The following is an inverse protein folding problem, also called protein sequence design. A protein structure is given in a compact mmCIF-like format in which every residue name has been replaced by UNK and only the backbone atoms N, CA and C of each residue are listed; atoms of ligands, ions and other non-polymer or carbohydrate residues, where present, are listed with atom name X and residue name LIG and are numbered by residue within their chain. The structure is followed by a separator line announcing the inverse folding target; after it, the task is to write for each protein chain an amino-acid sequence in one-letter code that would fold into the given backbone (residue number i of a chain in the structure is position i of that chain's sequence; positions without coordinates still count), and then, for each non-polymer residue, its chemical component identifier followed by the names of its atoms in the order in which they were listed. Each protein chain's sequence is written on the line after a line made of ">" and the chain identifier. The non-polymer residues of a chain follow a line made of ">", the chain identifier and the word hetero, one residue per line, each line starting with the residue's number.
data_IF_503118744706
#
_entry.id   IF_503118744706
#
_cell.length_a   1.000
_cell.length_b   1.000
_cell.length_c   1.000
_cell.angle_alpha   90.00
_cell.angle_beta   90.00
_cell.angle_gamma   90.00
#
_symmetry.space_group_name_H-M   'P 1'
#
loop_
_entity.id
_entity.type
_entity.pdbx_description
1 polymer ?
#
# COMPACT_ATOMS: atom_id res chain seq x y z
N UNK A 1 15.55 -9.28 -9.76
CA UNK A 1 14.63 -9.76 -8.75
C UNK A 1 13.19 -9.97 -9.05
N UNK A 2 13.34 -11.53 -8.87
CA UNK A 2 11.61 -12.31 -8.85
C UNK A 2 11.01 -11.69 -7.82
N UNK A 3 9.51 -12.06 -7.92
CA UNK A 3 8.34 -12.07 -6.94
C UNK A 3 8.65 -12.12 -6.20
N UNK A 4 9.09 -13.34 -5.60
CA UNK A 4 9.08 -13.85 -4.31
C UNK A 4 10.20 -13.47 -3.95
N UNK A 5 11.25 -12.76 -4.40
CA UNK A 5 12.13 -11.95 -3.64
C UNK A 5 11.55 -10.30 -3.11
N UNK A 6 10.70 -10.15 -3.97
CA UNK A 6 10.36 -8.79 -4.07
C UNK A 6 9.29 -8.52 -3.23
N UNK A 7 8.33 -9.55 -2.57
CA UNK A 7 8.05 -10.05 -1.44
C UNK A 7 7.91 -10.35 0.32
N UNK A 8 9.44 -11.18 0.21
CA UNK A 8 10.26 -10.91 1.07
C UNK A 8 11.09 -9.94 1.62
N UNK A 9 11.25 -9.04 0.59
CA UNK A 9 11.77 -7.48 0.81
C UNK A 9 10.96 -6.74 1.24
N UNK A 10 9.51 -6.30 0.49
CA UNK A 10 8.22 -5.58 1.37
C UNK A 10 7.74 -6.37 2.75
N UNK A 11 7.81 -7.75 3.24
CA UNK A 11 7.57 -8.00 4.56
C UNK A 11 8.67 -7.43 5.46
N UNK A 12 9.50 -7.42 4.93
CA UNK A 12 10.81 -6.64 5.59
C UNK A 12 10.63 -5.50 6.36
N UNK A 13 10.15 -4.83 4.85
CA UNK A 13 10.43 -3.25 4.90
C UNK A 13 8.97 -2.83 6.11
N UNK A 14 7.62 -3.39 5.75
CA UNK A 14 6.86 -3.25 6.75
C UNK A 14 7.08 -3.81 8.23
N UNK A 15 7.92 -4.55 8.58
CA UNK A 15 8.34 -4.65 9.94
C UNK A 15 9.59 -3.90 10.36
N UNK A 16 10.53 -3.39 9.16
CA UNK A 16 11.23 -2.36 9.82
C UNK A 16 10.86 -1.33 10.78
N UNK A 17 9.90 -0.61 9.67
CA UNK A 17 8.90 0.54 9.58
C UNK A 17 9.99 1.57 9.47
N UNK A 18 11.17 1.97 8.67
CA UNK A 18 11.50 2.70 8.15
C UNK A 18 11.65 3.46 6.91
N UNK A 19 10.91 4.74 6.45
CA UNK A 19 9.90 5.20 5.76
C UNK A 19 11.47 5.24 4.48
N UNK A 20 12.84 5.52 4.76
CA UNK A 20 13.52 5.91 3.71
C UNK A 20 13.71 4.77 3.00
N UNK A 21 13.90 3.88 4.28
CA UNK A 21 14.35 2.26 2.87
C UNK A 21 13.31 1.83 2.84
N UNK A 22 11.88 2.56 2.92
CA UNK A 22 10.62 2.01 2.36
C UNK A 22 11.00 2.38 0.64
N UNK A 23 11.41 3.72 0.71
CA UNK A 23 10.91 4.78 -0.50
C UNK A 23 12.13 4.23 -1.27
N UNK A 24 13.69 3.84 -1.11
CA UNK A 24 14.42 3.45 -2.21
C UNK A 24 14.23 1.60 -2.95
N UNK A 25 13.63 1.38 -1.38
CA UNK A 25 13.47 -0.17 -2.39
C UNK A 25 12.11 -0.10 -3.02
N UNK A 26 10.90 0.85 -2.91
CA UNK A 26 10.09 1.24 -3.92
C UNK A 26 10.60 1.74 -5.48
N UNK A 27 11.95 2.50 -5.34
CA UNK A 27 12.65 3.07 -6.42
C UNK A 27 13.08 1.87 -6.91
N UNK A 28 13.50 0.68 -6.45
CA UNK A 28 14.25 0.19 -6.90
C UNK A 28 13.87 -1.07 -7.50
N UNK A 29 12.43 -1.43 -7.11
CA UNK A 29 11.63 -2.53 -7.81
C UNK A 29 11.02 -1.92 -8.86
N UNK A 30 10.40 -0.67 -9.04
CA UNK A 30 10.04 0.00 -10.05
C UNK A 30 10.69 -0.39 -11.48
N UNK A 31 10.26 -0.77 -12.41
CA UNK A 31 10.42 -0.54 -13.72
C UNK A 31 10.37 1.10 -14.06
N UNK A 32 10.93 1.73 -14.65
CA UNK A 32 11.51 3.44 -15.30
C UNK A 32 10.30 4.07 -15.89
N UNK A 33 9.27 2.63 -16.56
CA UNK A 33 8.45 3.78 -17.03
C UNK A 33 7.26 2.82 -16.16
N UNK A 34 7.18 2.24 -15.02
CA UNK A 34 6.28 2.28 -14.29
C UNK A 34 5.06 3.19 -14.29
N UNK A 35 3.60 2.33 -14.02
CA UNK A 35 2.51 3.36 -13.87
C UNK A 35 1.43 2.92 -12.54
N UNK A 36 1.70 3.95 -11.66
CA UNK A 36 0.70 3.91 -10.27
C UNK A 36 -0.56 4.53 -10.62
N UNK A 37 -2.11 3.49 -10.40
CA UNK A 37 -3.46 4.21 -10.50
C UNK A 37 -4.21 4.28 -9.21
N UNK A 38 -4.67 5.63 -9.26
CA UNK A 38 -5.44 5.36 -7.62
C UNK A 38 -6.90 5.79 -8.36
N UNK A 39 -7.78 4.81 -8.76
CA UNK A 39 -9.08 4.90 -9.62
C UNK A 39 -9.95 5.68 -8.76
N UNK A 40 -9.81 5.75 -7.28
CA UNK A 40 -10.94 6.37 -6.32
C UNK A 40 -10.96 8.09 -6.36
N UNK A 41 -9.53 8.38 -6.99
CA UNK A 41 -9.44 9.75 -6.94
C UNK A 41 -9.51 10.27 -8.91
N UNK A 42 -9.51 9.31 -9.48
CA UNK A 42 -9.50 9.56 -10.83
C UNK A 42 -7.61 9.58 -10.82
N UNK A 43 -6.96 9.59 -10.56
CA UNK A 43 -5.49 10.10 -10.95
C UNK A 43 -4.59 9.05 -11.16
N UNK A 44 -3.63 9.10 -12.10
CA UNK A 44 -2.65 8.32 -12.71
C UNK A 44 -0.95 8.81 -12.57
N UNK A 45 0.15 8.19 -12.10
CA UNK A 45 1.11 8.71 -12.17
C UNK A 45 1.74 7.88 -13.05
N UNK A 46 2.97 8.62 -14.30
CA UNK A 46 3.38 7.93 -15.19
C UNK A 46 4.68 8.03 -14.83
N UNK A 47 5.71 7.31 -13.94
CA UNK A 47 7.33 6.80 -14.64
C UNK A 47 7.57 7.07 -13.10
N UNK A 48 8.78 6.11 -12.88
CA UNK A 48 9.41 5.93 -11.76
C UNK A 48 9.91 7.40 -10.50
N UNK A 49 9.87 8.24 -11.35
CA UNK A 49 10.94 9.45 -11.27
C UNK A 49 9.40 10.46 -10.44
N UNK A 50 8.57 10.42 -11.19
CA UNK A 50 7.32 11.06 -10.28
C UNK A 50 6.46 10.54 -9.37
N UNK A 51 6.79 8.78 -9.64
CA UNK A 51 5.84 8.20 -8.42
C UNK A 51 6.74 8.60 -7.15
N UNK A 52 7.98 8.90 -6.95
CA UNK A 52 8.86 8.94 -6.32
C UNK A 52 8.80 10.38 -5.46
N UNK A 53 8.68 11.29 -6.58
CA UNK A 53 8.24 12.47 -6.29
C UNK A 53 6.96 13.22 -5.41
N UNK A 54 6.35 11.79 -5.72
CA UNK A 54 4.44 11.97 -4.98
C UNK A 54 5.24 11.45 -3.52
N UNK A 55 5.57 10.52 -3.55
CA UNK A 55 6.08 9.72 -2.57
C UNK A 55 7.27 10.72 -1.01
N UNK A 56 7.74 11.48 -2.11
CA UNK A 56 8.93 12.57 -1.15
C UNK A 56 7.89 13.50 -0.48
N UNK A 57 7.12 14.24 -1.22
CA UNK A 57 6.39 15.15 -1.06
C UNK A 57 4.93 15.35 -0.26
N UNK A 58 4.77 13.75 -0.11
CA UNK A 58 3.17 12.69 0.76
C UNK A 58 3.37 13.61 2.12
N UNK A 59 4.03 13.91 2.86
CA UNK A 59 4.24 14.33 4.37
C UNK A 59 3.79 15.84 3.78
N UNK A 60 4.12 16.58 3.40
CA UNK A 60 4.63 18.19 3.32
C UNK A 60 3.04 19.19 3.92
N UNK A 61 1.80 18.35 3.17
CA UNK A 61 0.84 18.60 3.77
C UNK A 61 -0.05 18.48 5.07
N UNK A 62 0.57 17.21 6.04
CA UNK A 62 0.16 16.89 6.67
C UNK A 62 0.84 17.21 8.07
N UNK A 63 2.24 17.24 8.11
CA UNK A 63 3.34 17.57 9.21
C UNK A 63 3.43 16.42 9.74
N UNK A 64 3.24 15.02 9.40
CA UNK A 64 3.57 13.67 9.81
C UNK A 64 3.31 13.00 8.64
N UNK A 65 4.00 11.83 8.96
CA UNK A 65 4.57 11.02 8.06
C UNK A 65 3.53 10.05 8.55
N UNK A 66 2.88 8.85 7.31
CA UNK A 66 1.90 7.63 7.58
C UNK A 66 2.72 6.82 7.93
N UNK A 67 2.00 6.10 8.92
CA UNK A 67 2.56 4.94 9.31
C UNK A 67 1.38 3.38 8.68
N UNK A 68 1.81 2.79 8.03
CA UNK A 68 1.30 1.26 7.38
C UNK A 68 2.13 0.33 8.13
N UNK A 69 0.71 -0.58 8.26
CA UNK A 69 1.16 -1.56 8.60
C UNK A 69 0.59 -2.48 7.58
N UNK A 70 1.52 -3.81 7.51
CA UNK A 70 1.02 -4.82 6.46
C UNK A 70 0.01 -6.03 7.61
N UNK A 71 -1.15 -6.09 6.35
CA UNK A 71 -2.36 -7.21 7.11
C UNK A 71 -1.95 -8.13 6.14
N UNK A 72 -1.45 -8.51 5.21
CA UNK A 72 -0.73 -9.76 4.22
C UNK A 72 -0.51 -9.72 2.79
N UNK A 73 -0.18 -10.56 2.01
CA UNK A 73 0.09 -10.53 0.73
C UNK A 73 -0.35 -11.66 0.24
N UNK A 74 -1.31 -11.59 -0.80
CA UNK A 74 -1.65 -12.58 -1.73
C UNK A 74 -1.24 -12.82 -2.87
N UNK A 75 -0.48 -14.06 -2.70
CA UNK A 75 0.47 -14.26 -4.36
C UNK A 75 0.16 -14.93 -5.42
N UNK A 76 -0.99 -14.52 -5.84
CA UNK A 76 -1.67 -15.41 -7.37
C UNK A 76 -0.48 -15.18 -8.23
N UNK A 77 -0.22 -15.72 -9.40
CA UNK A 77 0.91 -16.03 -10.13
C UNK A 77 0.95 -14.78 -11.25
N UNK A 78 1.96 -13.94 -11.41
CA UNK A 78 2.14 -12.83 -12.22
C UNK A 78 1.34 -11.46 -12.00
N UNK A 79 0.67 -11.61 -10.73
CA UNK A 79 0.35 -10.33 -9.86
C UNK A 79 -0.09 -11.03 -8.49
N UNK A 80 0.44 -10.25 -7.53
CA UNK A 80 -0.16 -10.03 -6.43
C UNK A 80 -0.71 -8.44 -5.35
N UNK A 81 -1.13 -9.35 -4.12
CA UNK A 81 -1.88 -8.33 -3.70
C UNK A 81 -1.38 -7.50 -2.23
N UNK A 82 -1.38 -6.49 -1.85
CA UNK A 82 -1.05 -6.31 -0.70
C UNK A 82 -1.90 -5.65 0.20
N UNK A 83 -2.14 -6.27 1.49
CA UNK A 83 -2.93 -5.29 2.29
C UNK A 83 -2.71 -4.90 3.09
N UNK A 84 -2.67 -3.37 3.67
CA UNK A 84 -2.55 -2.64 4.45
C UNK A 84 -3.29 -1.80 5.46
N UNK A 85 -2.67 -1.15 6.50
CA UNK A 85 -3.40 -0.36 7.15
C UNK A 85 -2.44 1.30 7.47
N UNK A 86 -2.96 1.86 7.00
CA UNK A 86 -2.41 3.26 7.11
C UNK A 86 -3.37 4.37 8.24
N UNK A 87 -2.09 4.84 9.18
CA UNK A 87 -2.64 5.64 9.93
C UNK A 87 -1.92 6.90 9.51
N UNK A 88 -2.76 7.97 9.13
CA UNK A 88 -2.45 9.46 8.96
C UNK A 88 -2.15 10.35 10.27
N UNK A 89 -1.82 9.86 11.30
CA UNK A 89 -1.47 10.55 12.97
C UNK A 89 -2.90 10.86 12.96
N UNK A 90 -3.97 10.33 12.83
CA UNK A 90 -5.39 11.02 13.18
C UNK A 90 -5.66 9.39 14.05
N UNK A 91 -5.03 8.02 14.30
CA UNK A 91 -5.48 6.92 14.92
C UNK A 91 -6.84 6.58 14.19
N UNK A 92 -7.06 6.72 13.08
CA UNK A 92 -7.94 6.33 11.94
C UNK A 92 -7.32 5.07 11.27
N UNK A 93 -7.72 3.97 11.08
CA UNK A 93 -7.16 2.94 10.46
C UNK A 93 -7.78 2.90 9.01
N UNK A 94 -6.98 3.56 8.02
CA UNK A 94 -7.31 3.61 7.00
C UNK A 94 -7.23 1.68 6.05
N UNK A 95 -7.84 1.27 5.28
CA UNK A 95 -7.56 -0.17 4.68
C UNK A 95 -7.06 0.39 3.26
N UNK A 96 -5.69 0.03 2.96
CA UNK A 96 -5.38 0.00 1.57
C UNK A 96 -5.31 -1.17 0.96
N UNK A 97 -5.46 -1.34 -0.17
CA UNK A 97 -5.32 -2.77 -0.96
C UNK A 97 -4.43 -2.85 -2.53
N UNK A 98 -3.17 -3.17 -2.53
CA UNK A 98 -2.48 -2.60 -3.54
C UNK A 98 -2.53 -4.21 -4.36
N UNK A 99 -2.69 -3.99 -5.80
CA UNK A 99 -2.61 -4.69 -7.06
C UNK A 99 -1.22 -4.65 -7.33
N UNK A 100 -0.14 -5.23 -7.58
CA UNK A 100 1.18 -4.99 -8.16
C UNK A 100 1.27 -6.06 -9.27
N UNK A 101 1.39 -5.19 -10.56
CA UNK A 101 1.63 -5.94 -11.54
C UNK A 101 3.50 -6.40 -11.57
N UNK A 102 4.22 -7.03 -11.92
CA UNK A 102 5.41 -7.73 -12.43
C UNK A 102 5.85 -7.88 -13.66
N UNK A 103 6.85 -7.01 -14.02
CA UNK A 103 7.40 -8.10 -15.66
C UNK A 103 8.68 -7.85 -15.58
N UNK A 104 9.75 -9.13 -15.75
CA UNK A 104 10.99 -9.02 -16.12
C UNK A 104 11.70 -8.82 -14.82
N UNK A 105 10.83 -9.02 -13.81
CA UNK A 105 11.74 -8.92 -12.18
C UNK A 105 11.76 -7.32 -11.57
N UNK A 106 10.68 -6.49 -12.61
CA UNK A 106 10.22 -5.36 -11.81
C UNK A 106 9.07 -5.03 -11.95
N UNK A 107 8.38 -4.02 -11.34
CA UNK A 107 6.95 -3.55 -11.01
C UNK A 107 6.34 -2.40 -12.38
N UNK A 108 5.39 -2.93 -12.86
CA UNK A 108 5.27 -2.47 -14.06
C UNK A 108 4.09 -1.69 -13.97
N UNK A 109 3.34 -2.02 -12.98
CA UNK A 109 1.66 -1.19 -12.67
C UNK A 109 1.74 -1.68 -11.20
N UNK A 110 1.13 -0.63 -10.91
CA UNK A 110 0.42 -0.37 -9.23
C UNK A 110 -0.97 0.14 -9.13
N UNK A 111 -2.07 -0.39 -8.76
CA UNK A 111 -3.47 0.18 -8.18
C UNK A 111 -3.54 0.08 -7.13
N UNK A 112 -3.84 1.04 -6.55
CA UNK A 112 -4.47 1.51 -4.85
C UNK A 112 -5.72 1.76 -4.69
N UNK A 113 -6.13 0.83 -3.79
CA UNK A 113 -7.92 1.21 -3.60
C UNK A 113 -7.44 1.53 -1.68
N UNK A 114 -7.99 2.84 -1.06
CA UNK A 114 -8.17 3.17 0.22
C UNK A 114 -9.68 3.29 0.68
N UNK A 115 -9.70 2.72 2.00
CA UNK A 115 -11.24 2.63 2.46
C UNK A 115 -11.05 3.05 3.57
N UNK A 116 -11.96 3.83 4.18
CA UNK A 116 -11.95 4.55 5.45
C UNK A 116 -12.54 3.68 6.45
N UNK A 117 -12.75 3.16 7.82
CA UNK A 117 -14.04 2.74 8.62
C UNK A 117 -14.92 3.39 8.51
N UNK A 118 -15.75 2.69 8.75
CA UNK A 118 -17.43 3.13 9.10
C UNK A 118 -17.89 2.59 9.99
N UNK A 119 -18.85 2.65 10.76
CA UNK A 119 -19.70 1.59 11.38
C UNK A 119 -20.77 1.26 10.92
N UNK A 120 -20.52 -0.05 11.35
CA UNK A 120 -21.35 -1.22 10.86
C UNK A 120 -22.95 -0.80 11.17
N UNK A 121 -23.54 -1.01 10.26
CA UNK A 121 -25.01 -0.62 10.14
C UNK A 121 -25.93 -1.49 10.99
N UNK A 122 -26.78 -0.90 12.08
CA UNK A 122 -27.26 -2.42 12.55
C UNK A 122 -28.52 -3.40 12.31
N UNK A 123 -28.93 -3.09 11.37
CA UNK A 123 -29.86 -4.16 10.36
C UNK A 123 -29.31 -5.10 10.28
N UNK A 124 -28.07 -5.11 10.33
CA UNK A 124 -27.32 -6.83 9.93
C UNK A 124 -27.21 -7.18 11.32
N UNK A 125 -26.80 -6.97 12.23
CA UNK A 125 -26.29 -6.90 13.22
C UNK A 125 -26.36 -8.32 13.93
N UNK A 126 -27.44 -9.07 13.40
CA UNK A 126 -27.99 -10.58 14.02
C UNK A 126 -27.13 -11.56 13.40
N UNK A 127 -26.76 -11.12 11.86
CA UNK A 127 -25.88 -12.03 11.00
C UNK A 127 -24.42 -11.90 11.15
N UNK A 128 -23.84 -11.42 11.75
CA UNK A 128 -22.78 -10.32 11.67
C UNK A 128 -21.85 -10.86 13.17
N UNK A 129 -20.30 -11.03 13.12
CA UNK A 129 -19.77 -10.51 14.38
C UNK A 129 -18.64 -9.45 14.28
N UNK A 130 -18.05 -8.85 15.01
CA UNK A 130 -16.91 -8.05 14.81
C UNK A 130 -15.98 -8.68 14.74
N UNK A 131 -15.06 -8.36 13.66
CA UNK A 131 -13.89 -8.94 13.57
C UNK A 131 -12.37 -8.42 14.57
N UNK A 132 -11.46 -8.69 15.01
CA UNK A 132 -10.52 -7.95 15.76
C UNK A 132 -10.21 -6.85 14.97
N UNK A 133 -10.10 -6.11 15.68
CA UNK A 133 -9.91 -4.08 15.12
C UNK A 133 -8.59 -4.48 14.03
N UNK A 134 -8.39 -3.74 13.47
CA UNK A 134 -7.10 -3.45 12.39
C UNK A 134 -6.30 -2.81 13.16
N UNK A 135 -5.00 -3.70 13.50
CA UNK A 135 -4.17 -2.92 14.36
C UNK A 135 -3.07 -1.97 13.14
N UNK A 136 -2.89 -0.44 13.74
CA UNK A 136 -2.07 0.20 13.13
C UNK A 136 -0.95 0.13 14.49
N UNK A 137 0.03 -0.70 14.20
CA UNK A 137 1.03 -0.89 15.06
C UNK A 137 2.33 -0.58 14.94
#
# INVERSE_FOLDING_TARGET
>A
MNDDEMVQRIRSLYEAGDPAAFAQAAREMAAEDMVQEWPQSGERIRGRDNIAAVNENYPAGSGTSPKASLRRIVEPGGAWVIESVIDYGDGVPVSAVSIIETKDGKIVRQTDYFANPFDAPAWRSQWVEKMEPVSVG
#
